data_IF_674283151621
#
_entry.id   IF_674283151621
#
_cell.length_a   1.000
_cell.length_b   1.000
_cell.length_c   1.000
_cell.angle_alpha   90.00
_cell.angle_beta   90.00
_cell.angle_gamma   90.00
#
_symmetry.space_group_name_H-M   'P 1'
#
loop_
_entity.id
_entity.type
_entity.pdbx_description
1 polymer ?
#
# COMPACT_ATOMS: atom_id res chain seq x y z
N UNK A 1 -8.85 14.35 -18.37
CA UNK A 1 -7.99 14.26 -17.30
C UNK A 1 -8.66 14.16 -16.00
N UNK A 2 -9.97 14.11 -15.63
CA UNK A 2 -10.75 13.47 -14.17
C UNK A 2 -10.64 11.72 -13.46
N UNK A 3 -10.11 11.29 -14.69
CA UNK A 3 -10.10 9.72 -14.50
C UNK A 3 -8.70 9.23 -14.29
N UNK A 4 -7.42 10.32 -13.85
CA UNK A 4 -6.10 9.95 -13.97
C UNK A 4 -5.58 10.33 -12.22
N UNK A 5 -6.69 11.14 -11.54
CA UNK A 5 -6.51 11.50 -10.31
C UNK A 5 -7.08 10.58 -9.16
N UNK A 6 -8.43 9.53 -9.96
CA UNK A 6 -9.14 8.17 -9.51
C UNK A 6 -8.60 7.09 -9.20
N UNK A 7 -7.23 6.62 -9.63
CA UNK A 7 -5.89 5.54 -9.67
C UNK A 7 -5.64 5.73 -8.80
N UNK A 8 -4.77 6.87 -8.57
CA UNK A 8 -3.35 7.01 -7.89
C UNK A 8 -3.92 7.31 -6.26
N UNK A 9 -5.06 7.89 -6.18
CA UNK A 9 -5.85 7.78 -4.58
C UNK A 9 -5.68 5.65 -4.22
N UNK A 10 -6.56 5.09 -4.71
CA UNK A 10 -6.71 3.89 -4.58
C UNK A 10 -5.11 3.32 -4.45
N UNK A 11 -4.42 3.27 -5.28
CA UNK A 11 -3.37 2.84 -5.14
C UNK A 11 -2.23 3.14 -4.08
N UNK A 12 -2.86 4.05 -2.93
CA UNK A 12 -2.00 4.46 -2.09
C UNK A 12 -2.79 3.97 -0.76
N UNK A 13 -3.87 4.09 -0.87
CA UNK A 13 -4.55 2.99 0.14
C UNK A 13 -4.20 1.97 0.40
N UNK A 14 -3.30 1.06 -0.85
CA UNK A 14 -2.97 -0.59 -0.63
C UNK A 14 -1.49 -0.43 0.02
N UNK A 15 -0.87 0.17 -0.10
CA UNK A 15 0.30 0.60 0.14
C UNK A 15 0.59 0.49 1.96
N UNK A 16 -0.92 0.94 2.79
CA UNK A 16 -0.58 0.93 4.04
C UNK A 16 -0.33 -0.06 4.71
N UNK A 17 -0.64 -1.61 3.96
CA UNK A 17 -0.47 -3.15 4.48
C UNK A 17 0.36 -3.62 5.41
N UNK A 18 1.31 -3.62 4.39
CA UNK A 18 2.56 -4.74 4.38
C UNK A 18 3.54 -4.63 5.27
N UNK A 19 3.76 -3.31 5.60
CA UNK A 19 4.90 -3.15 6.63
C UNK A 19 4.91 -3.38 7.95
N UNK A 20 3.74 -3.86 8.36
CA UNK A 20 2.95 -4.36 9.40
C UNK A 20 3.57 -5.82 9.96
N UNK A 21 3.12 -6.55 9.07
CA UNK A 21 3.30 -8.17 9.13
C UNK A 21 4.78 -8.58 9.88
N UNK A 22 5.86 -8.40 9.70
CA UNK A 22 7.33 -8.12 9.95
C UNK A 22 7.62 -7.69 11.48
N UNK A 23 6.42 -6.66 11.83
CA UNK A 23 6.81 -6.11 12.94
C UNK A 23 5.61 -6.06 14.17
N UNK A 24 5.12 -7.45 13.89
CA UNK A 24 3.73 -7.84 14.80
C UNK A 24 4.88 -9.33 15.06
N UNK A 25 5.34 -10.05 14.47
CA UNK A 25 5.77 -11.23 14.51
C UNK A 25 7.10 -11.38 15.23
N UNK A 26 7.38 -10.24 15.46
CA UNK A 26 8.71 -9.86 15.85
C UNK A 26 8.15 -9.24 17.60
N UNK A 27 7.30 -8.53 17.70
CA UNK A 27 6.73 -8.28 19.25
C UNK A 27 6.80 -9.81 19.88
N UNK A 28 6.03 -10.34 19.11
CA UNK A 28 5.29 -11.81 20.18
C UNK A 28 6.88 -12.64 20.04
N UNK A 29 7.56 -12.84 19.61
CA UNK A 29 9.33 -13.74 19.62
C UNK A 29 9.93 -12.83 20.41
N UNK A 30 10.16 -11.27 20.52
CA UNK A 30 10.75 -10.96 21.49
C UNK A 30 10.13 -10.75 22.77
N UNK A 31 8.47 -10.71 23.04
CA UNK A 31 7.79 -11.50 24.33
C UNK A 31 7.94 -12.44 24.58
N UNK A 32 7.99 -13.47 23.44
CA UNK A 32 8.16 -14.87 24.47
C UNK A 32 9.79 -14.92 24.93
N UNK A 33 10.88 -14.20 24.55
CA UNK A 33 12.35 -14.25 24.41
C UNK A 33 12.45 -13.58 26.25
N UNK A 34 11.30 -12.90 26.43
CA UNK A 34 11.48 -12.07 27.74
C UNK A 34 10.84 -13.38 28.84
N UNK A 35 10.01 -13.70 28.29
CA UNK A 35 9.10 -14.69 29.29
C UNK A 35 10.15 -15.50 29.89
N UNK A 36 10.53 -15.93 28.71
CA UNK A 36 11.87 -17.14 28.89
C UNK A 36 12.89 -16.51 30.27
N UNK A 37 13.70 -15.19 30.20
CA UNK A 37 14.63 -14.59 30.73
C UNK A 37 13.72 -14.58 31.83
N UNK A 38 12.62 -14.01 31.82
CA UNK A 38 12.18 -13.87 33.35
C UNK A 38 11.85 -15.15 34.49
N UNK A 39 11.20 -15.97 33.34
CA UNK A 39 11.23 -17.77 34.34
C UNK A 39 12.85 -18.37 34.68
N UNK A 40 13.55 -17.68 33.67
CA UNK A 40 15.24 -18.36 34.50
C UNK A 40 15.64 -17.31 35.33
N UNK A 41 15.19 -15.91 35.51
CA UNK A 41 15.87 -14.81 36.49
C UNK A 41 14.88 -15.36 37.83
N UNK A 42 13.28 -15.50 37.91
CA UNK A 42 13.10 -15.99 38.95
C UNK A 42 13.50 -17.59 39.60
N UNK A 43 13.70 -18.50 38.54
CA UNK A 43 14.50 -19.57 39.09
C UNK A 43 15.99 -19.38 39.82
N UNK A 44 16.95 -18.37 39.43
CA UNK A 44 17.74 -18.11 40.23
C UNK A 44 17.46 -16.83 41.35
N UNK A 45 16.28 -16.85 41.98
CA UNK A 45 15.92 -16.12 42.78
C UNK A 45 15.62 -14.54 42.98
N UNK A 46 16.02 -14.08 41.61
CA UNK A 46 15.89 -12.69 41.63
C UNK A 46 14.42 -12.32 40.72
N UNK A 47 13.09 -12.45 41.98
CA UNK A 47 12.19 -12.12 41.86
C UNK A 47 11.63 -10.78 41.29
N UNK A 48 12.26 -9.73 41.39
CA UNK A 48 12.15 -8.59 41.13
C UNK A 48 12.39 -8.39 39.68
N UNK A 49 13.77 -8.52 39.38
CA UNK A 49 13.91 -8.58 37.95
C UNK A 49 12.87 -9.64 37.01
N UNK A 50 12.53 -10.86 37.53
CA UNK A 50 11.49 -11.85 36.86
C UNK A 50 10.27 -11.01 36.64
N UNK A 51 9.52 -10.48 37.37
CA UNK A 51 8.47 -9.57 37.44
C UNK A 51 8.07 -8.44 36.83
N UNK A 52 9.79 -7.47 36.92
CA UNK A 52 9.73 -5.97 35.10
C UNK A 52 9.99 -7.08 33.79
N UNK A 53 10.65 -8.11 33.94
CA UNK A 53 10.72 -8.63 32.54
C UNK A 53 8.91 -9.48 32.22
N UNK A 54 8.50 -9.62 32.99
CA UNK A 54 7.08 -10.29 32.91
C UNK A 54 6.33 -9.01 32.09
N UNK A 55 6.08 -7.58 33.18
CA UNK A 55 5.60 -7.17 32.72
C UNK A 55 5.87 -6.31 31.36
N UNK A 56 6.88 -6.09 31.13
CA UNK A 56 7.26 -5.95 29.60
C UNK A 56 7.56 -6.51 29.01
N UNK A 57 7.16 -8.18 28.76
CA UNK A 57 6.73 -9.06 27.89
C UNK A 57 5.24 -8.98 27.81
N UNK A 58 4.27 -8.42 28.73
CA UNK A 58 2.64 -8.32 28.67
C UNK A 58 2.66 -6.95 27.90
N UNK A 59 3.46 -5.97 27.44
CA UNK A 59 3.25 -4.77 27.26
C UNK A 59 3.31 -5.07 25.42
N UNK A 60 4.69 -5.97 25.50
CA UNK A 60 4.94 -6.03 23.97
C UNK A 60 3.60 -7.08 23.43
N UNK A 61 3.61 -7.79 23.91
CA UNK A 61 2.03 -9.00 23.38
C UNK A 61 0.89 -7.85 23.63
N UNK A 62 0.48 -6.99 24.32
CA UNK A 62 -0.97 -5.61 24.08
C UNK A 62 -0.74 -5.05 22.99
N UNK A 63 0.63 -4.44 22.99
CA UNK A 63 1.00 -3.76 21.52
C UNK A 63 0.73 -4.56 20.37
N UNK A 64 1.07 -5.50 20.00
CA UNK A 64 0.95 -6.54 19.07
C UNK A 64 -0.62 -6.71 18.66
N UNK A 65 -1.36 -7.15 19.26
CA UNK A 65 -2.96 -7.50 19.79
C UNK A 65 -3.49 -6.00 19.29
N UNK A 66 -3.38 -4.86 20.32
CA UNK A 66 -3.44 -3.72 19.18
C UNK A 66 -3.28 -3.50 17.99
N UNK A 67 -2.14 -3.40 17.30
CA UNK A 67 -1.80 -3.61 15.38
C UNK A 67 -2.77 -4.55 14.94
N UNK A 68 -3.10 -5.65 15.74
CA UNK A 68 -3.72 -6.54 14.78
C UNK A 68 -5.09 -6.07 14.50
N UNK A 69 -5.37 -5.65 16.12
CA UNK A 69 -7.36 -5.24 15.98
C UNK A 69 -7.04 -3.99 15.20
N UNK A 70 -6.39 -3.56 15.10
CA UNK A 70 -6.07 -1.84 14.03
C UNK A 70 -6.67 -2.03 12.70
N UNK A 71 -5.26 -3.32 12.23
CA UNK A 71 -5.38 -3.45 11.18
C UNK A 71 -6.78 -4.42 10.45
N UNK A 72 -7.12 -5.30 11.30
CA UNK A 72 -8.73 -6.08 10.71
C UNK A 72 -9.67 -4.92 11.05
N UNK A 73 -9.71 -4.42 11.91
CA UNK A 73 -10.98 -2.39 11.47
C UNK A 73 -10.41 -2.12 10.58
N UNK A 74 -9.11 -1.99 9.73
CA UNK A 74 -8.82 -1.58 8.39
C UNK A 74 -9.35 -2.34 7.63
N UNK A 75 -9.08 -3.47 7.44
CA UNK A 75 -9.39 -4.29 6.53
C UNK A 75 -11.13 -4.66 6.21
N UNK A 76 -11.65 -4.44 7.68
CA UNK A 76 -13.42 -4.13 7.34
C UNK A 76 -13.55 -3.20 6.84
N UNK A 77 -12.98 -1.77 7.13
CA UNK A 77 -13.51 -0.46 6.57
C UNK A 77 -13.16 -0.66 5.24
N UNK A 78 -12.23 -0.81 4.58
CA UNK A 78 -11.79 -1.49 2.46
C UNK A 78 -13.27 -2.12 2.40
N UNK A 79 -13.21 -3.00 3.22
CA UNK A 79 -14.47 -4.11 2.33
C UNK A 79 -15.71 -3.53 2.47
N UNK A 80 -16.29 -2.90 3.17
CA UNK A 80 -16.88 -1.73 3.62
C UNK A 80 -17.18 -0.86 2.25
N UNK A 81 -15.99 0.00 2.12
CA UNK A 81 -16.31 0.88 1.12
C UNK A 81 -16.24 0.63 -0.07
N UNK A 82 -15.99 -0.80 -0.80
CA UNK A 82 -15.94 -1.43 -2.28
C UNK A 82 -17.69 -1.45 -2.00
N UNK A 83 -17.79 -2.42 -1.26
CA UNK A 83 -19.48 -2.80 -1.05
C UNK A 83 -20.39 -1.54 -2.18
N UNK A 84 -20.34 -0.57 -0.62
CA UNK A 84 -20.83 0.85 -1.22
C UNK A 84 -21.13 1.19 -2.70
N UNK A 85 -19.53 1.24 -3.41
CA UNK A 85 -19.10 1.77 -4.46
C UNK A 85 -19.36 0.95 -5.57
N UNK A 86 -19.77 -0.59 -5.26
CA UNK A 86 -20.59 -1.65 -5.86
C UNK A 86 -22.47 -1.33 -6.08
N UNK A 87 -23.17 -1.22 -4.95
CA UNK A 87 -24.14 -0.56 -4.91
C UNK A 87 -24.60 0.70 -5.52
N UNK A 88 -23.61 1.98 -5.63
CA UNK A 88 -23.87 2.67 -6.40
C UNK A 88 -23.51 2.34 -8.10
N UNK A 89 -22.85 1.75 -8.62
CA UNK A 89 -22.70 1.07 -9.83
C UNK A 89 -23.71 0.32 -10.63
N UNK A 90 -24.47 -0.42 -9.34
CA UNK A 90 -25.50 -1.19 -9.86
C UNK A 90 -26.54 -0.12 -10.26
N UNK A 91 -26.80 0.29 -8.99
CA UNK A 91 -28.03 1.51 -9.49
C UNK A 91 -27.64 2.73 -10.54
N UNK A 92 -26.49 2.92 -10.87
CA UNK A 92 -25.83 4.17 -11.85
C UNK A 92 -25.98 2.66 -13.70
N UNK A 93 -25.85 1.99 -13.17
CA UNK A 93 -26.19 0.59 -14.44
C UNK A 93 -27.85 0.47 -14.62
N UNK A 94 -28.46 0.23 -13.90
CA UNK A 94 -29.81 0.30 -13.82
C UNK A 94 -30.46 1.50 -14.35
N UNK A 95 -30.13 2.97 -13.98
CA UNK A 95 -30.93 4.58 -14.29
C UNK A 95 -30.65 4.25 -15.57
N UNK A 96 -28.98 4.16 -16.07
CA UNK A 96 -28.60 3.87 -17.66
C UNK A 96 -28.98 3.37 -18.61
N UNK A 97 -29.77 2.16 -17.99
CA UNK A 97 -30.68 1.50 -18.69
C UNK A 97 -32.14 1.55 -19.14
N UNK A 98 -32.40 2.25 -18.22
CA UNK A 98 -34.03 2.52 -17.76
C UNK A 98 -33.51 3.92 -19.03
N UNK A 99 -33.27 4.89 -18.75
CA UNK A 99 -32.75 6.03 -19.24
C UNK A 99 -32.27 5.85 -21.08
N UNK A 100 -31.82 4.76 -21.42
CA UNK A 100 -31.72 4.11 -22.89
C UNK A 100 -30.90 4.99 -23.32
N UNK A 101 -29.87 4.95 -22.42
CA UNK A 101 -28.35 5.52 -22.30
C UNK A 101 -27.43 5.38 -23.38
N UNK A 102 -26.37 5.74 -23.65
CA UNK A 102 -25.38 5.44 -24.92
C UNK A 102 -24.58 3.72 -24.48
N UNK A 103 -25.04 2.80 -25.13
CA UNK A 103 -24.21 1.62 -25.07
C UNK A 103 -22.80 1.75 -24.81
N UNK A 104 -21.79 2.39 -24.80
CA UNK A 104 -20.77 3.20 -24.67
C UNK A 104 -20.80 2.86 -22.89
N UNK A 105 -21.65 4.05 -22.64
CA UNK A 105 -21.67 4.26 -20.92
C UNK A 105 -21.86 3.16 -19.78
N UNK A 106 -23.28 2.47 -20.75
CA UNK A 106 -23.30 1.33 -19.74
C UNK A 106 -22.21 -0.26 -20.04
N UNK A 107 -21.45 -0.22 -21.55
CA UNK A 107 -20.63 -0.78 -21.17
C UNK A 107 -19.13 -0.51 -19.79
N UNK A 108 -19.34 0.78 -20.29
CA UNK A 108 -17.98 1.15 -18.89
C UNK A 108 -18.88 0.89 -17.63
N UNK A 109 -19.97 1.42 -17.42
CA UNK A 109 -19.92 1.03 -16.34
C UNK A 109 -20.24 -0.76 -15.75
N UNK A 110 -20.81 -1.20 -16.37
CA UNK A 110 -20.33 -3.05 -16.00
C UNK A 110 -18.90 -3.37 -16.00
N UNK A 111 -18.23 -2.83 -16.61
CA UNK A 111 -16.91 -3.32 -16.50
C UNK A 111 -16.14 -2.50 -14.66
N UNK A 112 -16.58 -1.39 -14.94
CA UNK A 112 -16.21 -0.86 -13.25
C UNK A 112 -17.16 -1.74 -12.18
N UNK A 113 -18.35 -2.37 -12.42
CA UNK A 113 -18.81 -3.23 -11.52
C UNK A 113 -18.15 -4.55 -11.21
N UNK A 114 -17.36 -5.26 -12.77
CA UNK A 114 -16.55 -6.11 -12.46
C UNK A 114 -15.12 -6.48 -12.04
N UNK A 115 -14.55 -4.92 -12.15
CA UNK A 115 -13.42 -4.66 -11.57
C UNK A 115 -13.80 -4.42 -9.99
N UNK A 116 -14.84 -4.05 -9.09
CA UNK A 116 -14.90 -3.66 -7.85
C UNK A 116 -15.86 -5.18 -7.56
N UNK A 117 -16.18 -5.93 -7.81
CA UNK A 117 -16.69 -7.36 -7.96
C UNK A 117 -15.76 -8.62 -7.43
N UNK A 118 -14.16 -7.95 -8.85
CA UNK A 118 -13.08 -8.91 -8.34
C UNK A 118 -12.20 -8.46 -7.22
N UNK A 119 -12.16 -6.89 -6.77
CA UNK A 119 -11.21 -6.54 -5.74
C UNK A 119 -12.25 -7.15 -4.58
N UNK A 120 -13.65 -6.72 -4.31
CA UNK A 120 -14.19 -7.52 -3.16
C UNK A 120 -13.78 -9.06 -2.61
N UNK A 121 -13.94 -9.86 -3.97
CA UNK A 121 -13.55 -11.41 -4.19
C UNK A 121 -12.36 -11.36 -3.08
N UNK A 122 -11.10 -10.23 -3.58
CA UNK A 122 -9.37 -10.37 -3.02
C UNK A 122 -9.40 -9.95 -2.32
N UNK A 123 -10.64 -9.41 -1.86
CA UNK A 123 -10.12 -8.54 -0.39
C UNK A 123 -10.91 -9.86 0.75
N UNK A 124 -11.94 -10.28 0.17
CA UNK A 124 -12.69 -11.41 0.94
C UNK A 124 -11.89 -12.72 1.03
N UNK A 125 -11.32 -13.48 0.28
CA UNK A 125 -10.50 -14.59 0.23
C UNK A 125 -8.98 -14.48 0.71
N UNK A 126 -9.01 -13.71 1.23
CA UNK A 126 -7.21 -13.34 1.83
C UNK A 126 -6.34 -13.63 0.86
N UNK A 127 -6.67 -13.75 -0.08
CA UNK A 127 -5.67 -13.95 -1.47
C UNK A 127 -5.49 -12.11 -1.46
N UNK A 128 -5.16 -11.42 -0.79
CA UNK A 128 -4.13 -10.18 -1.20
C UNK A 128 -3.08 -10.67 -2.61
N UNK A 129 -3.51 -9.59 -3.76
CA UNK A 129 -2.92 -10.16 -4.81
C UNK A 129 -1.26 -10.20 -4.51
N UNK A 130 -0.86 -11.21 -4.87
CA UNK A 130 1.03 -11.33 -4.70
C UNK A 130 0.74 -10.34 -5.17
N UNK A 131 1.72 -9.55 -4.10
CA UNK A 131 2.47 -8.48 -4.12
C UNK A 131 3.15 -7.98 -5.65
N UNK A 132 2.81 -7.01 -6.16
CA UNK A 132 4.05 -6.66 -6.43
C UNK A 132 5.18 -6.43 -5.48
N UNK A 133 5.81 -7.71 -5.43
CA UNK A 133 6.95 -7.19 -4.63
C UNK A 133 7.76 -6.12 -4.92
N UNK A 134 7.19 -5.07 -4.13
CA UNK A 134 8.24 -4.06 -3.94
C UNK A 134 9.44 -4.95 -3.90
N UNK A 135 10.87 -4.69 -4.56
CA UNK A 135 11.89 -4.22 -5.01
C UNK A 135 12.38 -4.43 -2.75
N UNK A 136 13.36 -4.80 -2.54
CA UNK A 136 13.94 -4.85 -0.91
C UNK A 136 13.95 -3.35 -0.50
N UNK A 137 14.54 -2.81 -1.56
CA UNK A 137 14.47 -1.19 -1.45
C UNK A 137 13.31 -0.20 -1.39
N UNK A 138 12.14 -0.81 -2.05
CA UNK A 138 11.32 0.16 -2.09
C UNK A 138 10.25 -0.37 -0.58
N UNK A 139 10.74 -1.38 -0.10
CA UNK A 139 10.42 -1.77 1.21
C UNK A 139 10.60 -0.78 1.98
N UNK A 140 12.17 -0.67 1.95
CA UNK A 140 13.20 0.06 3.20
C UNK A 140 12.88 1.60 3.13
N UNK A 141 12.43 1.86 1.94
CA UNK A 141 11.91 3.25 1.91
C UNK A 141 10.74 3.60 2.01
N UNK A 142 9.89 2.64 2.16
CA UNK A 142 8.24 3.05 2.56
C UNK A 142 8.76 3.21 3.77
N UNK A 143 9.28 1.77 5.03
CA UNK A 143 9.50 1.81 6.04
C UNK A 143 10.44 3.71 6.74
N UNK A 144 11.19 3.75 5.87
CA UNK A 144 12.28 5.21 6.06
C UNK A 144 11.03 6.25 6.26
N UNK A 145 10.33 6.51 5.33
CA UNK A 145 9.02 7.20 5.20
C UNK A 145 8.19 7.14 5.93
N UNK A 146 7.54 6.22 6.62
CA UNK A 146 6.41 6.21 8.10
C UNK A 146 7.30 6.68 9.34
N UNK A 147 8.57 5.96 9.44
CA UNK A 147 9.24 6.45 10.49
C UNK A 147 9.82 7.90 10.24
N UNK A 148 9.60 8.52 9.79
CA UNK A 148 9.82 10.04 9.45
C UNK A 148 8.63 10.80 9.86
N UNK A 149 7.28 10.62 9.04
CA UNK A 149 6.08 11.16 9.53
C UNK A 149 5.80 10.77 10.83
N UNK A 150 6.32 9.42 11.39
CA UNK A 150 5.85 9.27 13.04
C UNK A 150 7.00 9.99 13.50
N UNK A 151 7.68 9.96 13.58
CA UNK A 151 8.70 11.69 14.38
C UNK A 151 7.88 12.84 13.98
N UNK A 152 7.75 13.37 12.88
CA UNK A 152 7.12 14.26 12.56
C UNK A 152 6.18 14.94 13.62
N UNK A 153 5.25 13.83 13.39
CA UNK A 153 4.25 14.03 14.57
C UNK A 153 4.43 13.73 15.85
N UNK A 154 5.23 13.27 16.54
CA UNK A 154 5.81 13.16 17.38
C UNK A 154 6.60 14.47 17.95
N UNK A 155 7.05 15.64 16.99
CA UNK A 155 8.00 16.27 17.06
C UNK A 155 6.85 17.14 17.54
N UNK A 156 5.75 17.39 16.85
CA UNK A 156 4.71 18.62 16.94
C UNK A 156 3.86 17.91 18.26
N UNK A 157 3.59 17.07 18.73
CA UNK A 157 2.63 16.53 19.86
C UNK A 157 3.59 17.11 20.99
N UNK A 158 4.91 17.03 20.96
CA UNK A 158 6.20 17.53 21.90
C UNK A 158 6.09 18.71 22.03
N UNK A 159 6.06 19.76 21.06
CA UNK A 159 6.05 21.29 20.88
C UNK A 159 4.95 22.04 21.73
N UNK A 160 3.34 20.97 21.15
CA UNK A 160 2.36 21.41 21.85
C UNK A 160 2.48 21.61 23.02
N UNK A 161 2.94 20.30 23.97
CA UNK A 161 3.37 19.73 25.41
C UNK A 161 4.04 21.18 26.18
N UNK A 162 4.91 21.51 24.80
CA UNK A 162 6.08 22.63 25.41
C UNK A 162 5.52 23.73 25.71
N UNK A 163 4.71 24.12 24.43
CA UNK A 163 3.66 25.38 24.44
C UNK A 163 3.00 25.61 25.86
N UNK A 164 2.26 24.25 26.11
CA UNK A 164 1.43 24.32 27.69
C UNK A 164 2.25 24.45 28.53
N UNK A 165 3.84 24.27 28.98
CA UNK A 165 4.38 24.79 29.72
C UNK A 165 5.27 26.21 30.06
N UNK A 166 4.74 26.91 29.01
CA UNK A 166 5.19 27.93 29.14
C UNK A 166 6.52 28.43 28.49
N UNK A 167 6.99 27.28 27.30
CA UNK A 167 8.59 27.10 26.87
C UNK A 167 8.08 27.09 25.47
N UNK A 168 7.54 28.54 25.13
CA UNK A 168 7.48 29.11 23.69
C UNK A 168 8.77 28.92 22.85
N UNK A 169 9.42 29.19 23.22
CA UNK A 169 10.87 29.45 22.50
C UNK A 169 11.59 27.91 22.05
N UNK A 170 11.25 26.74 23.03
CA UNK A 170 11.55 25.28 22.06
C UNK A 170 10.59 24.97 21.54
N UNK A 171 9.50 25.40 21.73
CA UNK A 171 8.37 24.91 21.13
C UNK A 171 8.23 25.32 19.44
N UNK A 172 8.86 26.58 19.54
CA UNK A 172 8.73 27.19 17.86
C UNK A 172 10.14 26.53 17.47
N UNK A 173 11.23 26.37 18.15
CA UNK A 173 12.23 25.54 17.36
C UNK A 173 11.92 24.12 16.89
N UNK A 174 11.29 23.22 18.09
CA UNK A 174 10.62 22.22 17.42
C UNK A 174 9.67 22.35 16.21
N UNK A 175 8.87 22.97 15.97
CA UNK A 175 7.97 23.46 14.81
C UNK A 175 8.44 23.27 13.91
N UNK A 176 9.53 24.35 13.97
CA UNK A 176 10.18 24.83 12.79
C UNK A 176 11.40 23.65 12.07
N UNK A 177 11.82 22.78 12.93
CA UNK A 177 12.66 21.21 13.14
C UNK A 177 11.55 20.35 12.46
N UNK A 178 10.37 20.31 12.73
CA UNK A 178 9.34 19.80 12.15
C UNK A 178 8.58 19.88 10.88
N UNK A 179 8.45 21.25 10.00
CA UNK A 179 8.23 21.97 9.03
C UNK A 179 9.61 21.42 7.72
N UNK A 180 10.76 22.37 8.39
CA UNK A 180 11.69 21.27 7.17
C UNK A 180 11.49 20.34 7.25
N UNK A 181 11.42 18.88 8.58
CA UNK A 181 11.72 17.67 7.88
C UNK A 181 10.17 17.16 6.78
N UNK A 182 9.00 18.16 7.18
CA UNK A 182 7.78 17.84 6.43
C UNK A 182 8.43 18.40 5.16
N UNK A 183 9.16 19.37 4.85
CA UNK A 183 9.16 19.97 3.21
C UNK A 183 10.45 19.12 3.01
N UNK A 184 11.78 18.49 3.27
CA UNK A 184 12.51 17.80 3.05
C UNK A 184 11.67 16.34 2.20
N UNK A 185 10.69 15.62 3.31
CA UNK A 185 9.90 14.53 3.19
C UNK A 185 9.18 14.59 1.33
N UNK A 186 8.71 15.84 1.66
CA UNK A 186 7.42 16.15 0.55
C UNK A 186 7.97 16.05 -0.80
N UNK A 187 9.42 16.51 -0.83
CA UNK A 187 10.49 17.02 -1.95
C UNK A 187 11.07 15.84 -1.94
N UNK A 188 10.90 14.98 -1.52
CA UNK A 188 11.82 13.71 -2.11
C UNK A 188 10.46 12.66 -2.24
N UNK A 189 9.16 12.35 -1.98
CA UNK A 189 8.09 12.42 -2.13
C UNK A 189 8.27 12.60 -4.15
N UNK A 190 8.28 13.68 -3.98
CA UNK A 190 7.85 14.48 -5.01
C UNK A 190 8.77 14.19 -6.00
N UNK A 191 10.55 14.31 -5.65
CA UNK A 191 11.18 13.33 -7.10
C UNK A 191 10.97 11.71 -7.21
N UNK A 192 10.58 10.38 -6.22
CA UNK A 192 10.56 9.42 -6.50
C UNK A 192 8.85 9.39 -7.54
N UNK A 193 8.16 9.77 -7.31
CA UNK A 193 6.55 9.88 -8.02
C UNK A 193 7.15 10.22 -9.32
N UNK A 194 8.14 11.45 -9.61
CA UNK A 194 8.58 11.38 -10.95
C UNK A 194 9.37 10.56 -11.73
N UNK A 195 10.63 9.79 -10.45
CA UNK A 195 11.11 8.85 -11.27
C UNK A 195 10.33 7.06 -11.34
N UNK A 196 9.35 7.39 -10.78
CA UNK A 196 8.46 6.11 -10.71
C UNK A 196 7.89 6.77 -12.39
N UNK A 197 6.89 7.66 -12.96
CA UNK A 197 6.30 8.23 -13.98
C UNK A 197 7.48 7.87 -15.14
N UNK A 198 8.74 7.85 -15.06
CA UNK A 198 9.57 8.60 -16.41
C UNK A 198 9.72 6.76 -16.38
N UNK A 199 9.85 5.76 -14.94
CA UNK A 199 9.86 4.42 -14.97
C UNK A 199 8.73 3.95 -15.83
N UNK A 200 7.36 4.13 -15.60
CA UNK A 200 5.96 4.18 -16.15
C UNK A 200 5.92 4.02 -17.79
N UNK A 201 6.53 5.47 -18.22
CA UNK A 201 6.85 5.72 -19.69
C UNK A 201 7.76 4.81 -20.62
N UNK A 202 8.76 4.30 -19.77
CA UNK A 202 9.90 3.77 -20.69
C UNK A 202 9.12 2.56 -20.88
N UNK A 203 8.25 1.51 -20.04
CA UNK A 203 7.63 0.21 -20.04
C UNK A 203 6.72 0.69 -21.32
N UNK A 204 5.73 1.56 -21.04
CA UNK A 204 5.20 1.81 -22.06
C UNK A 204 5.33 1.75 -23.19
N UNK A 205 6.68 2.16 -23.83
CA UNK A 205 7.41 2.54 -24.91
C UNK A 205 7.88 1.43 -25.52
N UNK A 206 7.91 0.65 -24.51
CA UNK A 206 8.65 -0.92 -24.66
C UNK A 206 7.77 -1.80 -25.22
N UNK A 207 6.05 -2.05 -24.58
CA UNK A 207 5.59 -2.33 -24.98
C UNK A 207 4.89 -1.90 -26.13
N UNK A 208 4.65 -0.96 -26.67
CA UNK A 208 4.49 -0.27 -27.84
C UNK A 208 5.32 -0.94 -29.20
N UNK A 209 6.85 -0.72 -28.82
CA UNK A 209 7.60 -1.25 -29.78
C UNK A 209 7.54 -2.69 -29.79
N UNK A 210 7.18 -3.67 -28.61
CA UNK A 210 6.89 -5.01 -28.60
C UNK A 210 5.71 -5.34 -29.47
N UNK A 211 4.65 -4.73 -29.62
CA UNK A 211 3.74 -4.94 -30.31
C UNK A 211 3.96 -4.38 -31.85
N UNK A 212 4.59 -3.61 -32.16
CA UNK A 212 4.86 -3.67 -33.78
C UNK A 212 5.74 -4.19 -34.25
N UNK A 213 6.72 -5.28 -33.43
CA UNK A 213 7.62 -5.84 -33.78
C UNK A 213 6.92 -7.24 -34.01
N UNK A 214 5.69 -7.56 -33.20
CA UNK A 214 4.77 -9.11 -33.02
C UNK A 214 4.13 -8.84 -35.01
N UNK A 215 3.55 -7.68 -34.87
CA UNK A 215 2.98 -7.79 -36.20
C UNK A 215 3.84 -8.06 -38.08
N UNK A 216 4.62 -6.94 -37.50
CA UNK A 216 6.21 -7.20 -38.23
C UNK A 216 6.55 -8.81 -38.92
N UNK A 217 6.74 -9.80 -37.55
CA UNK A 217 6.80 -11.15 -37.75
C UNK A 217 6.16 -11.61 -38.10
N UNK A 218 4.60 -11.11 -37.84
CA UNK A 218 3.72 -11.99 -38.17
C UNK A 218 3.67 -12.11 -39.78
N UNK A 219 3.39 -10.52 -40.05
CA UNK A 219 3.43 -10.02 -41.94
C UNK A 219 4.47 -10.69 -42.49
N UNK A 220 5.63 -10.96 -41.95
CA UNK A 220 7.19 -11.25 -42.80
C UNK A 220 7.17 -13.37 -43.08
N UNK A 221 6.08 -13.27 -41.41
CA UNK A 221 5.77 -14.98 -41.91
C UNK A 221 4.57 -15.25 -42.57
N UNK A 222 3.65 -14.62 -43.55
CA UNK A 222 2.80 -14.90 -44.02
C UNK A 222 3.35 -15.24 -45.68
N UNK A 223 4.12 -13.52 -45.82
CA UNK A 223 4.89 -13.16 -46.89
C UNK A 223 5.83 -14.69 -47.25
N UNK A 224 6.42 -15.12 -45.99
CA UNK A 224 7.51 -16.46 -46.72
C UNK A 224 6.23 -17.71 -46.75
N UNK A 225 5.25 -17.76 -46.06
CA UNK A 225 4.24 -18.62 -46.19
C UNK A 225 3.75 -18.70 -48.06
N UNK A 226 3.57 -17.36 -48.05
CA UNK A 226 2.88 -17.52 -49.77
C UNK A 226 3.89 -17.56 -50.83
N UNK A 227 5.05 -17.04 -50.54
CA UNK A 227 6.23 -17.15 -51.29
C UNK A 227 6.89 -18.76 -51.52
N UNK A 228 6.47 -19.57 -50.54
CA UNK A 228 7.06 -20.79 -50.15
C UNK A 228 5.74 -21.55 -50.68
N UNK A 229 4.63 -21.05 -51.32
CA UNK A 229 3.18 -22.14 -51.92
C UNK A 229 3.54 -21.36 -53.20
N UNK A 230 3.91 -20.43 -53.95
CA UNK A 230 3.93 -19.99 -55.27
C UNK A 230 5.02 -20.70 -55.92
N UNK A 231 6.18 -21.11 -54.94
CA UNK A 231 7.27 -21.86 -55.60
C UNK A 231 7.22 -23.18 -55.97
N UNK A 232 6.03 -23.72 -54.73
CA UNK A 232 5.58 -25.27 -54.92
C UNK A 232 4.55 -25.53 -56.49
N UNK A 233 3.81 -24.75 -56.58
CA UNK A 233 3.21 -24.23 -57.46
C UNK A 233 3.90 -24.46 -59.01
N UNK A 234 4.89 -23.89 -59.06
CA UNK A 234 5.68 -24.08 -60.23
C UNK A 234 6.78 -25.52 -60.50
#
# INVERSE_FOLDING_TARGET
MRRVFFVLTTCFALSFCQAGLKGSDELIERARNLKEKAARMAEQGDKKGAELLHQEARELMRNAEARKEGREAGARGRVDEVKRRLADLLEKEKALRESGANERQVDEIRRMVEESKRLLQKLQSGDRPEATRFSPDQQAMAEKFERGAQRIRHMREAAEHLKLADMADFAEQIFDKAASMEKEMSEFKRRMAEELERSRSRVSAREELGSEMRQEIERLRDEVRDLRNQLKDR
#
